data_IF_400127578754
#
_entry.id   IF_400127578754
#
_cell.length_a   1.000
_cell.length_b   1.000
_cell.length_c   1.000
_cell.angle_alpha   90.00
_cell.angle_beta   90.00
_cell.angle_gamma   90.00
#
_symmetry.space_group_name_H-M   'P 1'
#
loop_
_entity.id
_entity.type
_entity.pdbx_description
1 polymer ?
#
# COMPACT_ATOMS: atom_id res chain seq x y z
N UNK A 1 -57.75 -25.32 -17.99
CA UNK A 1 -56.88 -24.88 -17.44
C UNK A 1 -55.61 -24.23 -16.97
N UNK A 2 -55.40 -22.84 -17.17
CA UNK A 2 -54.02 -22.31 -16.83
C UNK A 2 -53.12 -21.70 -15.66
N UNK A 3 -52.10 -22.66 -15.39
CA UNK A 3 -51.36 -22.90 -14.25
C UNK A 3 -50.75 -21.46 -14.42
N UNK A 4 -50.70 -20.65 -13.47
CA UNK A 4 -49.61 -19.34 -13.28
C UNK A 4 -48.74 -20.09 -11.89
N UNK A 5 -47.38 -20.33 -12.68
CA UNK A 5 -46.06 -19.70 -11.76
C UNK A 5 -46.09 -18.60 -11.24
N UNK A 6 -46.04 -18.21 -10.11
CA UNK A 6 -45.82 -16.78 -9.48
C UNK A 6 -43.80 -17.43 -9.42
N UNK A 7 -43.02 -16.93 -9.78
CA UNK A 7 -41.61 -16.53 -9.59
C UNK A 7 -41.56 -15.79 -7.92
N UNK A 8 -41.18 -16.31 -7.40
CA UNK A 8 -40.43 -15.31 -5.87
C UNK A 8 -39.39 -14.96 -6.65
N UNK A 9 -38.99 -13.87 -6.63
CA UNK A 9 -37.68 -13.36 -6.79
C UNK A 9 -36.90 -13.07 -5.25
N UNK A 10 -35.56 -13.86 -4.33
CA UNK A 10 -35.69 -13.39 -3.34
C UNK A 10 -34.62 -12.43 -3.73
N UNK A 11 -34.94 -11.46 -3.00
CA UNK A 11 -33.86 -10.08 -3.59
C UNK A 11 -32.93 -10.64 -1.92
N UNK A 12 -31.64 -10.80 -2.39
CA UNK A 12 -30.67 -10.70 -1.72
C UNK A 12 -30.27 -9.46 -1.23
N UNK A 13 -30.40 -9.26 -0.08
CA UNK A 13 -29.59 -7.65 0.09
C UNK A 13 -28.96 -7.69 0.86
N UNK A 14 -27.63 -7.44 -0.04
CA UNK A 14 -26.04 -7.55 0.32
C UNK A 14 -26.01 -6.58 1.10
N UNK A 15 -25.77 -6.54 2.45
CA UNK A 15 -25.64 -5.64 3.26
C UNK A 15 -24.14 -4.99 3.09
N UNK A 16 -24.02 -3.74 2.41
CA UNK A 16 -23.00 -3.08 2.09
C UNK A 16 -22.65 -2.56 3.72
N UNK A 17 -21.67 -3.25 4.28
CA UNK A 17 -21.28 -2.80 5.26
C UNK A 17 -20.08 -1.82 5.26
N UNK A 18 -20.38 -0.36 4.87
CA UNK A 18 -19.66 1.38 4.95
C UNK A 18 -18.69 0.81 6.47
N UNK A 19 -17.78 1.25 6.56
CA UNK A 19 -17.28 1.87 8.00
C UNK A 19 -17.70 3.17 7.79
N UNK A 20 -18.08 3.26 9.57
CA UNK A 20 -18.93 4.88 9.89
C UNK A 20 -17.56 5.69 10.34
N UNK A 21 -17.59 7.09 10.40
CA UNK A 21 -16.68 7.66 10.55
C UNK A 21 -16.04 7.14 12.04
N UNK A 22 -16.93 7.17 13.15
CA UNK A 22 -16.72 6.63 14.31
C UNK A 22 -15.80 5.27 14.83
N UNK A 23 -15.40 4.76 13.80
CA UNK A 23 -14.67 3.42 13.52
C UNK A 23 -13.39 3.48 13.04
N UNK A 24 -13.02 4.84 12.92
CA UNK A 24 -11.80 5.84 11.98
C UNK A 24 -11.21 6.63 13.29
N UNK A 25 -9.97 5.94 13.05
CA UNK A 25 -8.80 7.00 14.44
C UNK A 25 -8.40 7.76 13.17
N UNK A 26 -8.47 9.12 13.54
CA UNK A 26 -8.14 10.29 12.95
C UNK A 26 -6.59 10.62 13.61
N UNK A 27 -5.40 11.02 13.22
CA UNK A 27 -4.44 11.77 13.74
C UNK A 27 -4.90 13.27 14.19
N UNK A 28 -5.67 13.93 13.67
CA UNK A 28 -6.74 14.92 13.68
C UNK A 28 -7.58 15.05 12.77
N UNK A 29 -8.95 14.80 12.86
CA UNK A 29 -10.02 14.35 12.21
C UNK A 29 -10.22 16.23 11.17
N UNK A 30 -10.16 17.07 12.04
CA UNK A 30 -10.51 18.19 11.40
C UNK A 30 -9.48 18.45 10.50
N UNK A 31 -8.25 18.45 10.29
CA UNK A 31 -7.25 18.61 9.41
C UNK A 31 -7.06 17.68 8.64
N UNK A 32 -6.84 16.49 8.74
CA UNK A 32 -7.04 15.16 7.83
C UNK A 32 -8.32 15.71 7.12
N UNK A 33 -9.53 15.59 6.82
CA UNK A 33 -10.65 15.41 6.53
C UNK A 33 -10.47 16.37 5.69
N UNK A 34 -9.83 17.75 5.87
CA UNK A 34 -9.75 18.92 5.33
C UNK A 34 -8.79 18.69 4.43
N UNK A 35 -7.40 18.13 4.25
CA UNK A 35 -6.80 18.08 3.79
C UNK A 35 -6.83 17.20 2.57
N UNK A 36 -7.89 16.03 2.92
CA UNK A 36 -7.64 14.97 1.71
C UNK A 36 -9.02 15.84 0.97
N UNK A 37 -9.51 16.41 1.24
CA UNK A 37 -11.24 16.50 0.61
C UNK A 37 -10.05 17.84 -0.40
N UNK A 38 -9.40 18.56 0.36
CA UNK A 38 -9.01 19.57 -1.18
C UNK A 38 -8.05 19.06 -2.06
N UNK A 39 -7.18 17.91 -1.58
CA UNK A 39 -5.97 17.15 -2.51
C UNK A 39 -7.14 16.40 -3.76
N UNK A 40 -7.73 15.73 -3.38
CA UNK A 40 -8.80 14.57 -3.95
C UNK A 40 -9.32 15.75 -4.96
N UNK A 41 -10.12 16.89 -4.53
CA UNK A 41 -10.64 17.81 -5.71
C UNK A 41 -9.65 18.61 -6.58
N UNK A 42 -8.45 19.45 -5.67
CA UNK A 42 -7.41 19.50 -6.97
C UNK A 42 -6.61 18.48 -7.83
N UNK A 43 -6.38 17.37 -7.58
CA UNK A 43 -5.66 16.10 -8.85
C UNK A 43 -7.24 16.12 -9.12
N UNK A 44 -8.19 15.60 -9.22
CA UNK A 44 -9.77 15.48 -10.10
C UNK A 44 -9.51 16.53 -10.74
N UNK A 45 -9.84 17.86 -10.23
CA UNK A 45 -9.66 19.24 -11.71
C UNK A 45 -8.56 18.85 -12.52
N UNK A 46 -7.58 18.22 -12.35
CA UNK A 46 -6.15 18.56 -13.32
C UNK A 46 -6.63 17.41 -14.29
N UNK A 47 -7.73 16.90 -14.26
CA UNK A 47 -8.29 15.78 -15.43
C UNK A 47 -6.87 14.74 -15.77
N UNK A 48 -5.83 14.47 -15.12
CA UNK A 48 -5.22 13.79 -15.05
C UNK A 48 -5.74 12.19 -15.97
N UNK A 49 -4.80 11.47 -17.10
CA UNK A 49 -5.33 10.77 -17.99
C UNK A 49 -5.41 9.31 -17.63
N UNK A 50 -3.89 9.02 -16.85
CA UNK A 50 -3.53 7.75 -16.18
C UNK A 50 -3.33 7.84 -14.84
N UNK A 51 -4.05 6.13 -13.84
CA UNK A 51 -3.76 6.77 -12.63
C UNK A 51 -2.44 6.59 -12.04
N UNK A 52 -1.52 6.08 -12.92
CA UNK A 52 0.09 6.14 -12.58
C UNK A 52 0.38 7.95 -12.23
N UNK A 53 0.03 8.95 -13.38
CA UNK A 53 -0.28 10.03 -12.96
C UNK A 53 -0.62 10.57 -11.84
N UNK A 54 -2.29 10.15 -11.60
CA UNK A 54 -2.80 10.24 -10.36
C UNK A 54 -2.02 10.01 -9.25
N UNK A 55 -1.26 8.83 -8.74
CA UNK A 55 -0.35 8.75 -7.92
C UNK A 55 0.78 9.14 -7.44
N UNK A 56 1.77 9.66 -8.66
CA UNK A 56 2.93 10.77 -8.67
C UNK A 56 2.25 12.05 -8.48
N UNK A 57 1.09 12.79 -8.66
CA UNK A 57 0.72 13.66 -8.12
C UNK A 57 0.32 13.75 -6.65
N UNK A 58 -0.89 12.59 -6.37
CA UNK A 58 -1.05 12.71 -5.11
C UNK A 58 0.49 12.56 -4.10
N UNK A 59 1.02 11.61 -3.99
CA UNK A 59 2.82 11.61 -3.61
C UNK A 59 3.39 12.57 -3.29
N UNK A 60 3.30 13.86 -4.35
CA UNK A 60 3.74 15.23 -4.55
C UNK A 60 3.13 16.06 -3.52
N UNK A 61 2.13 15.91 -3.23
CA UNK A 61 1.03 16.73 -2.01
C UNK A 61 1.37 16.31 -0.84
N UNK A 62 2.48 15.35 -0.31
CA UNK A 62 2.84 14.93 0.90
C UNK A 62 4.29 14.71 1.34
N UNK A 63 5.12 16.10 0.21
CA UNK A 63 6.44 16.19 0.05
C UNK A 63 6.70 17.39 1.20
N UNK A 64 7.82 17.12 2.08
CA UNK A 64 7.74 17.35 3.38
C UNK A 64 7.32 16.83 4.97
N UNK A 65 6.24 16.55 4.57
CA UNK A 65 5.74 15.55 5.49
C UNK A 65 6.72 14.70 6.58
N UNK A 66 6.58 14.98 7.32
CA UNK A 66 7.21 14.45 8.82
C UNK A 66 7.54 12.77 8.35
N UNK A 67 8.61 11.88 8.74
CA UNK A 67 8.54 10.38 9.06
C UNK A 67 8.50 10.28 10.38
N UNK A 68 7.54 9.38 10.16
CA UNK A 68 6.94 8.63 11.63
C UNK A 68 7.11 7.49 11.72
N UNK A 69 7.41 6.48 12.39
CA UNK A 69 7.20 5.12 12.27
C UNK A 69 6.26 4.88 13.76
N UNK A 70 5.44 4.00 13.31
CA UNK A 70 4.32 3.03 13.82
C UNK A 70 2.90 3.65 14.10
N UNK A 71 2.77 4.99 13.49
CA UNK A 71 1.77 6.24 13.62
C UNK A 71 0.47 4.71 13.51
N UNK A 72 0.14 3.84 13.20
CA UNK A 72 -0.76 2.52 13.02
C UNK A 72 -1.22 2.12 13.96
N UNK A 73 -0.30 2.05 15.19
CA UNK A 73 -0.54 1.04 16.24
C UNK A 73 -1.12 1.71 17.42
N UNK A 74 -2.41 0.70 17.39
CA UNK A 74 -3.41 1.04 18.37
C UNK A 74 -4.06 0.32 18.71
N UNK A 75 -5.14 -0.15 20.05
CA UNK A 75 -5.63 -0.88 20.47
C UNK A 75 -6.65 -0.45 21.26
N UNK A 76 -7.86 -0.94 20.73
CA UNK A 76 -8.02 -2.25 19.40
C UNK A 76 -7.42 -1.45 18.27
N UNK A 77 -7.12 -2.31 17.09
CA UNK A 77 -6.97 -2.07 15.80
C UNK A 77 -7.93 -1.18 15.24
N UNK A 78 -7.71 -0.23 14.78
CA UNK A 78 -8.62 0.21 13.99
C UNK A 78 -7.69 1.12 12.77
N UNK A 79 -9.03 1.48 11.70
CA UNK A 79 -8.18 2.19 10.57
C UNK A 79 -7.52 3.36 10.54
N UNK A 80 -6.58 3.90 10.53
CA UNK A 80 -5.91 5.18 11.04
C UNK A 80 -5.97 5.93 9.93
N UNK A 81 -5.97 6.82 9.70
CA UNK A 81 -5.92 8.34 8.76
C UNK A 81 -4.67 9.18 9.38
N UNK A 82 -3.83 9.75 8.71
CA UNK A 82 -2.97 10.77 9.55
C UNK A 82 -2.25 11.41 7.78
N UNK A 83 -2.17 12.81 8.11
CA UNK A 83 -2.23 12.98 7.23
C UNK A 83 -0.50 13.93 7.32
N UNK A 84 -0.16 14.29 8.14
CA UNK A 84 0.69 15.09 9.42
C UNK A 84 1.75 14.34 9.34
N UNK A 85 2.08 12.82 9.50
CA UNK A 85 2.93 11.86 10.27
C UNK A 85 3.10 11.14 9.11
N UNK A 86 3.83 10.29 8.03
CA UNK A 86 3.82 9.48 7.41
C UNK A 86 5.31 7.95 7.40
N UNK A 87 5.48 6.94 7.83
CA UNK A 87 6.37 6.42 7.03
C UNK A 87 5.88 5.65 5.69
N UNK A 88 6.81 4.78 5.11
CA UNK A 88 7.32 4.40 3.91
C UNK A 88 6.14 3.70 3.17
N UNK A 89 5.12 2.86 4.05
CA UNK A 89 4.06 2.14 4.08
C UNK A 89 2.68 2.73 3.82
N UNK A 90 2.57 3.63 4.62
CA UNK A 90 1.41 4.92 5.09
C UNK A 90 1.81 5.64 4.12
N UNK A 91 2.75 6.15 3.63
CA UNK A 91 2.71 7.14 2.09
C UNK A 91 2.30 6.68 0.98
N UNK A 92 2.57 5.46 0.86
CA UNK A 92 2.38 4.67 -0.26
C UNK A 92 0.88 4.29 -0.32
N UNK A 93 0.21 3.91 0.53
CA UNK A 93 -0.99 3.62 0.82
C UNK A 93 -2.04 4.93 0.66
N UNK A 94 -1.59 6.04 1.45
CA UNK A 94 -2.00 6.90 1.12
C UNK A 94 -2.13 7.32 -0.02
N UNK A 95 -1.08 7.44 -1.00
CA UNK A 95 -0.95 8.05 -2.34
C UNK A 95 -1.98 7.13 -3.17
N UNK A 96 -2.09 6.03 -2.89
CA UNK A 96 -2.59 5.01 -4.15
C UNK A 96 -3.90 5.05 -3.64
N UNK A 97 -4.90 5.14 -1.92
CA UNK A 97 -5.82 5.44 -2.21
C UNK A 97 -6.65 7.00 -2.56
N UNK A 98 -5.54 7.79 -2.69
CA UNK A 98 -6.07 9.00 -3.57
C UNK A 98 -5.99 8.53 -4.67
N UNK A 99 -5.58 7.77 -5.23
CA UNK A 99 -5.49 7.48 -6.55
C UNK A 99 -6.69 6.73 -7.12
N UNK A 100 -7.18 5.82 -6.68
CA UNK A 100 -8.18 5.00 -6.58
C UNK A 100 -9.32 5.56 -5.84
N UNK A 101 -9.46 6.20 -5.75
CA UNK A 101 -10.52 7.49 -5.34
C UNK A 101 -10.62 8.69 -6.61
N UNK A 102 -9.91 9.18 -6.45
CA UNK A 102 -9.88 10.24 -8.09
C UNK A 102 -9.79 9.17 -8.98
N UNK A 103 -9.41 8.13 -9.41
CA UNK A 103 -10.18 7.98 -11.07
C UNK A 103 -10.99 7.08 -11.01
N UNK A 104 -11.80 6.77 -9.81
CA UNK A 104 -13.45 6.57 -9.74
C UNK A 104 -14.16 7.83 -10.13
N UNK A 105 -13.68 9.54 -10.20
CA UNK A 105 -14.21 10.40 -9.81
C UNK A 105 -15.18 10.75 -8.85
N UNK A 106 -14.36 10.17 -8.12
CA UNK A 106 -15.02 10.64 -6.44
C UNK A 106 -14.23 11.70 -5.53
N UNK A 107 -14.50 12.79 -5.08
CA UNK A 107 -13.51 13.73 -3.85
C UNK A 107 -14.05 13.54 -3.03
N UNK A 108 -14.44 12.81 -2.35
CA UNK A 108 -14.62 12.59 -0.83
C UNK A 108 -13.93 11.81 -0.04
N UNK A 109 -13.70 12.43 0.86
CA UNK A 109 -12.67 11.28 2.04
C UNK A 109 -12.87 10.67 2.73
N UNK A 110 -14.81 10.40 2.96
CA UNK A 110 -15.66 9.25 2.93
C UNK A 110 -14.89 8.03 1.71
N UNK A 111 -14.68 8.09 0.90
CA UNK A 111 -14.79 7.43 -0.40
C UNK A 111 -12.89 6.91 -0.10
N UNK A 112 -12.01 8.11 0.23
CA UNK A 112 -10.13 8.07 0.43
C UNK A 112 -10.93 6.59 1.49
N UNK A 113 -11.27 6.84 2.50
CA UNK A 113 -11.28 6.41 3.73
C UNK A 113 -11.63 4.42 3.64
N UNK A 114 -12.52 4.84 2.73
CA UNK A 114 -13.07 3.31 2.27
C UNK A 114 -12.50 2.27 1.06
N UNK A 115 -11.01 3.13 0.18
CA UNK A 115 -10.30 2.71 -0.25
C UNK A 115 -8.99 2.57 0.21
N UNK A 116 -8.35 2.97 1.35
CA UNK A 116 -7.77 3.21 2.10
C UNK A 116 -7.81 1.62 2.89
N UNK A 117 -8.91 1.40 3.45
CA UNK A 117 -8.96 -0.42 4.41
C UNK A 117 -9.02 -0.89 3.07
N UNK A 118 -9.20 -0.92 2.10
CA UNK A 118 -9.74 -2.06 1.09
C UNK A 118 -7.78 -2.35 0.96
N UNK A 119 -6.93 -0.92 0.76
CA UNK A 119 -5.58 -1.60 0.68
C UNK A 119 -5.11 -2.00 2.16
N UNK A 120 -5.19 -1.42 2.85
CA UNK A 120 -4.71 -2.14 4.07
C UNK A 120 -4.99 -3.10 4.62
N UNK A 121 -6.13 -3.33 4.81
CA UNK A 121 -6.64 -5.01 5.60
C UNK A 121 -7.40 -5.90 4.59
N UNK A 122 -6.32 -7.56 4.85
CA UNK A 122 -6.85 -8.76 4.39
C UNK A 122 -8.20 -8.68 4.03
N UNK A 123 -8.65 -8.99 3.07
CA UNK A 123 -9.98 -8.96 1.87
C UNK A 123 -10.82 -7.71 2.47
N UNK A 124 -9.84 -6.85 2.27
CA UNK A 124 -10.32 -4.82 3.10
C UNK A 124 -11.50 -4.49 4.06
N UNK A 125 -11.11 -5.63 5.20
CA UNK A 125 -11.85 -5.06 6.28
C UNK A 125 -10.98 -5.46 7.38
N UNK A 126 -11.24 -4.13 8.48
CA UNK A 126 -10.76 -4.44 9.48
C UNK A 126 -11.08 -5.48 10.71
N UNK A 127 -10.04 -6.18 10.73
CA UNK A 127 -10.83 -7.75 12.16
C UNK A 127 -9.92 -7.59 12.65
N UNK A 128 -9.07 -6.95 14.16
CA UNK A 128 -8.10 -7.03 14.31
C UNK A 128 -6.81 -6.67 14.19
N UNK A 129 -6.04 -6.83 14.83
CA UNK A 129 -4.20 -6.70 14.38
C UNK A 129 -3.80 -7.90 13.24
N UNK A 130 -4.44 -8.84 13.05
CA UNK A 130 -3.97 -10.07 11.85
C UNK A 130 -4.78 -9.77 10.83
N UNK A 131 -5.73 -8.71 10.48
CA UNK A 131 -6.07 -8.38 9.43
C UNK A 131 -5.42 -7.70 8.39
N UNK A 132 -4.27 -6.93 9.22
CA UNK A 132 -3.81 -5.62 8.64
C UNK A 132 -2.44 -6.27 7.73
N UNK A 133 -2.16 -5.86 6.67
CA UNK A 133 -1.25 -6.64 5.70
C UNK A 133 -0.01 -6.12 5.91
N UNK A 134 0.60 -6.77 6.93
CA UNK A 134 1.80 -6.67 7.75
C UNK A 134 3.23 -7.10 6.88
N UNK A 135 2.98 -7.83 6.11
CA UNK A 135 4.49 -8.12 5.03
C UNK A 135 3.73 -7.49 3.60
N UNK A 136 4.57 -6.97 2.75
CA UNK A 136 4.29 -5.98 1.36
C UNK A 136 4.10 -7.40 0.57
N UNK A 137 4.68 -8.22 0.74
CA UNK A 137 4.10 -9.85 -0.29
C UNK A 137 2.63 -9.90 0.14
N UNK A 138 2.35 -10.22 1.12
CA UNK A 138 1.01 -10.55 1.77
C UNK A 138 0.09 -9.51 0.94
N UNK A 139 0.66 -8.35 1.52
CA UNK A 139 -0.28 -6.67 0.95
C UNK A 139 -0.19 -6.99 -0.40
N UNK A 140 0.61 -7.41 -1.79
CA UNK A 140 0.80 -7.28 -2.79
C UNK A 140 -0.19 -8.78 -3.04
N UNK A 141 -0.42 -9.56 -2.84
CA UNK A 141 -1.20 -11.10 -2.90
C UNK A 141 -2.44 -10.34 -2.95
N UNK A 142 -2.77 -10.42 -1.36
CA UNK A 142 -4.38 -9.63 -1.25
C UNK A 142 -4.98 -8.87 -2.35
N UNK A 143 -4.70 -7.63 -2.21
CA UNK A 143 -4.59 -6.41 -3.18
C UNK A 143 -4.48 -7.35 -4.74
N UNK A 144 -3.58 -8.07 -5.29
CA UNK A 144 -3.74 -8.68 -6.71
C UNK A 144 -4.95 -9.64 -7.24
N UNK A 145 -5.54 -10.28 -5.67
CA UNK A 145 -6.41 -11.09 -5.43
C UNK A 145 -7.94 -10.18 -6.06
N UNK A 146 -7.27 -9.27 -5.07
CA UNK A 146 -9.13 -8.29 -5.16
C UNK A 146 -9.41 -7.52 -6.34
N UNK A 147 -8.25 -7.40 -7.45
CA UNK A 147 -7.89 -6.56 -8.64
C UNK A 147 -8.02 -4.97 -8.01
N UNK A 148 -7.56 -4.67 -6.99
CA UNK A 148 -7.04 -3.28 -6.54
C UNK A 148 -5.40 -3.37 -7.47
N UNK A 149 -4.34 -3.80 -7.22
CA UNK A 149 -3.08 -3.86 -7.99
C UNK A 149 -3.09 -4.78 -8.98
N UNK A 150 -2.32 -4.24 -9.32
CA UNK A 150 -1.02 -5.69 -10.84
C UNK A 150 0.07 -5.41 -10.09
N UNK A 151 0.85 -6.44 -9.68
CA UNK A 151 2.26 -6.72 -9.66
C UNK A 151 2.60 -6.68 -11.35
N UNK A 152 4.05 -6.10 -11.97
CA UNK A 152 3.91 -5.63 -13.45
C UNK A 152 5.26 -6.05 -13.50
N UNK A 153 6.19 -6.54 -12.36
CA UNK A 153 7.76 -6.64 -12.04
C UNK A 153 7.85 -7.85 -13.19
N UNK A 154 7.54 -9.01 -13.39
CA UNK A 154 7.55 -9.77 -14.12
C UNK A 154 8.06 -9.13 -16.05
N UNK A 155 6.58 -8.60 -15.92
CA UNK A 155 6.23 -8.07 -17.49
C UNK A 155 7.06 -6.90 -17.91
N UNK A 156 8.16 -6.19 -16.79
CA UNK A 156 8.28 -4.63 -17.45
C UNK A 156 10.08 -4.65 -17.67
N UNK A 157 10.63 -5.63 -17.10
CA UNK A 157 11.78 -5.83 -17.15
C UNK A 157 12.64 -7.22 -16.90
N UNK A 158 14.10 -7.58 -16.94
CA UNK A 158 14.59 -8.61 -16.88
C UNK A 158 14.86 -8.79 -15.38
N UNK A 159 13.67 -9.64 -15.32
CA UNK A 159 12.79 -10.17 -13.62
C UNK A 159 13.93 -11.55 -12.91
N UNK A 160 14.65 -11.65 -11.83
CA UNK A 160 14.95 -13.03 -11.22
C UNK A 160 13.92 -13.14 -10.22
N UNK A 161 13.73 -14.38 -10.05
CA UNK A 161 13.07 -15.09 -9.33
C UNK A 161 13.53 -15.29 -7.82
N UNK A 162 12.78 -15.11 -6.36
CA UNK A 162 13.51 -15.36 -5.11
C UNK A 162 12.26 -16.38 -4.77
N UNK A 163 12.20 -17.43 -4.30
CA UNK A 163 11.67 -18.19 -2.97
C UNK A 163 12.54 -17.87 -1.59
N UNK A 164 11.12 -17.70 -0.60
CA UNK A 164 11.87 -17.21 0.75
C UNK A 164 10.22 -17.27 1.88
N UNK A 165 10.80 -17.55 2.84
CA UNK A 165 10.24 -18.10 3.77
C UNK A 165 10.01 -16.66 4.50
N UNK A 166 8.44 -16.36 5.31
CA UNK A 166 8.09 -15.06 5.90
C UNK A 166 7.70 -15.39 7.26
N UNK A 167 9.03 -15.02 8.20
CA UNK A 167 8.23 -15.11 9.11
C UNK A 167 9.41 -15.05 10.84
N UNK A 168 9.50 -13.40 10.01
CA UNK A 168 10.53 -12.08 11.00
C UNK A 168 9.52 -11.73 12.21
N UNK A 169 8.17 -11.64 12.01
CA UNK A 169 7.65 -11.14 12.94
C UNK A 169 7.10 -11.77 14.27
N UNK A 170 6.85 -12.91 13.54
CA UNK A 170 6.65 -14.13 14.77
C UNK A 170 8.19 -14.32 15.91
N UNK A 171 9.35 -14.05 14.63
CA UNK A 171 10.63 -14.37 15.20
C UNK A 171 11.33 -13.46 16.40
N UNK A 172 10.61 -12.37 16.09
CA UNK A 172 11.29 -10.93 16.54
C UNK A 172 9.78 -10.26 17.32
N UNK A 173 9.19 -10.92 17.94
CA UNK A 173 8.13 -10.58 18.65
C UNK A 173 8.26 -9.27 19.59
N UNK A 174 9.07 -9.57 20.20
CA UNK A 174 9.63 -8.33 20.97
C UNK A 174 9.54 -6.75 20.31
N UNK A 175 9.98 -6.74 18.89
CA UNK A 175 9.80 -5.36 18.19
C UNK A 175 8.16 -5.26 17.79
N UNK A 176 7.20 -6.10 17.93
CA UNK A 176 5.58 -6.12 17.75
C UNK A 176 5.29 -5.72 19.10
N UNK A 177 5.13 -4.55 20.08
CA UNK A 177 4.56 -4.92 21.21
C UNK A 177 3.17 -5.25 20.95
N UNK A 178 2.11 -4.95 20.06
CA UNK A 178 0.79 -5.73 19.96
C UNK A 178 0.50 -7.95 19.56
N UNK A 179 1.66 -7.83 19.75
CA UNK A 179 1.94 -9.26 19.95
C UNK A 179 2.32 -9.75 21.08
N UNK A 180 2.05 -8.94 21.88
CA UNK A 180 2.15 -9.71 23.61
C UNK A 180 1.20 -9.97 23.62
N UNK A 181 -0.21 -9.60 22.95
CA UNK A 181 -1.42 -10.28 23.21
C UNK A 181 -1.76 -12.02 22.48
N UNK A 182 -1.66 -12.72 22.80
CA UNK A 182 -1.69 -14.13 22.67
C UNK A 182 -2.03 -14.76 21.16
N UNK A 183 -3.80 -13.73 21.09
CA UNK A 183 -4.58 -13.89 19.48
C UNK A 183 -4.02 -13.26 18.47
N UNK A 184 -3.16 -12.18 18.60
CA UNK A 184 -2.39 -11.06 17.60
C UNK A 184 -1.82 -11.87 17.29
N UNK A 185 -0.69 -12.86 17.96
CA UNK A 185 0.35 -13.37 17.60
C UNK A 185 0.21 -14.78 16.99
N UNK A 186 -0.54 -15.46 17.74
CA UNK A 186 -1.41 -16.78 16.81
C UNK A 186 -1.95 -16.46 14.96
N UNK A 187 -2.34 -14.87 14.99
CA UNK A 187 -3.05 -14.73 13.78
C UNK A 187 -1.56 -14.63 13.07
N UNK A 188 -0.95 -13.32 13.21
CA UNK A 188 0.76 -13.51 12.72
C UNK A 188 1.17 -14.66 11.90
N UNK A 189 1.22 -15.69 12.82
CA UNK A 189 2.10 -17.12 12.99
C UNK A 189 0.91 -17.78 11.85
N UNK A 190 -0.14 -17.78 11.54
CA UNK A 190 -0.82 -18.66 11.09
C UNK A 190 -1.05 -17.96 9.31
N UNK A 191 -0.95 -16.78 9.51
CA UNK A 191 -0.63 -16.13 7.87
C UNK A 191 0.55 -16.34 7.56
N UNK A 192 1.96 -16.41 8.68
CA UNK A 192 3.50 -17.10 7.62
C UNK A 192 3.38 -17.92 7.51
N UNK A 193 2.66 -18.61 8.22
CA UNK A 193 2.29 -20.24 7.61
C UNK A 193 2.21 -20.18 5.70
N UNK A 194 1.16 -19.57 5.35
CA UNK A 194 1.13 -19.32 4.21
C UNK A 194 2.01 -19.09 3.23
N UNK A 195 3.09 -18.41 4.14
CA UNK A 195 3.91 -17.61 3.18
C UNK A 195 5.95 -18.34 3.35
N UNK A 196 5.18 -19.82 3.89
CA UNK A 196 6.55 -20.88 3.92
C UNK A 196 7.14 -20.77 2.24
N UNK A 197 8.01 -20.80 1.52
CA UNK A 197 8.46 -20.83 0.37
C UNK A 197 7.80 -20.25 -0.70
N UNK A 198 7.68 -19.11 -0.24
CA UNK A 198 7.05 -17.70 -1.00
C UNK A 198 7.80 -17.60 -1.94
N UNK A 199 7.60 -17.83 -3.17
CA UNK A 199 7.95 -17.31 -4.65
C UNK A 199 7.52 -15.84 -5.09
N UNK A 200 8.41 -15.48 -5.81
CA UNK A 200 8.09 -13.59 -6.23
C UNK A 200 9.30 -13.32 -7.16
N UNK A 201 9.22 -12.40 -8.04
CA UNK A 201 10.00 -11.68 -9.06
C UNK A 201 10.32 -10.41 -8.32
N UNK A 202 11.42 -10.21 -8.80
CA UNK A 202 12.71 -8.93 -8.39
C UNK A 202 12.99 -8.49 -9.74
N UNK A 203 13.58 -7.20 -9.81
CA UNK A 203 14.46 -6.58 -10.70
C UNK A 203 15.64 -6.30 -9.83
N UNK A 204 16.47 -6.86 -10.23
CA UNK A 204 17.92 -5.77 -10.03
C UNK A 204 18.76 -5.22 -10.08
N UNK A 205 19.64 -4.22 -9.20
CA UNK A 205 20.19 -2.79 -9.72
C UNK A 205 20.77 -2.66 -10.93
N UNK A 206 21.30 -4.05 -11.11
CA UNK A 206 21.96 -4.76 -12.55
C UNK A 206 21.17 -4.43 -13.90
N UNK A 207 19.71 -4.41 -13.61
CA UNK A 207 18.74 -4.79 -14.92
C UNK A 207 17.86 -3.92 -14.91
N UNK A 208 18.37 -2.74 -13.68
CA UNK A 208 17.34 -1.22 -14.14
C UNK A 208 17.24 -0.63 -15.32
N UNK A 209 18.25 -0.33 -16.16
CA UNK A 209 18.80 -0.12 -17.29
C UNK A 209 17.67 -0.41 -18.58
N UNK A 210 16.93 -2.04 -18.63
CA UNK A 210 15.87 -2.08 -19.19
C UNK A 210 14.72 -2.55 -18.96
N UNK A 211 14.39 -1.69 -17.74
CA UNK A 211 13.15 -1.98 -16.91
C UNK A 211 12.12 -0.96 -17.16
N UNK A 212 10.73 -1.11 -18.01
CA UNK A 212 10.20 0.07 -18.30
C UNK A 212 9.07 0.64 -17.12
N UNK A 213 10.07 1.43 -16.25
CA UNK A 213 9.45 1.71 -14.93
C UNK A 213 8.46 3.34 -15.98
N UNK A 214 7.51 3.86 -15.20
CA UNK A 214 7.23 4.77 -15.63
C UNK A 214 6.80 5.28 -14.28
N UNK A 215 5.94 6.78 -14.24
CA UNK A 215 5.75 7.80 -13.51
C UNK A 215 4.92 7.06 -12.18
N UNK A 216 4.60 7.16 -11.28
CA UNK A 216 4.10 6.37 -10.83
C UNK A 216 3.49 5.17 -10.23
N UNK A 217 4.68 4.60 -10.48
CA UNK A 217 5.20 2.98 -10.35
C UNK A 217 5.27 2.60 -9.06
N UNK A 218 4.60 1.67 -8.59
CA UNK A 218 4.70 1.67 -6.61
C UNK A 218 6.10 0.94 -6.78
N UNK A 219 6.81 0.96 -6.19
CA UNK A 219 8.15 0.21 -6.07
C UNK A 219 8.30 -0.30 -4.32
N UNK A 220 8.45 -1.63 -4.33
CA UNK A 220 8.89 -2.59 -3.00
C UNK A 220 10.24 -3.19 -2.92
N UNK A 221 11.31 -2.27 -2.27
CA UNK A 221 12.52 -2.46 -2.44
C UNK A 221 13.06 -3.88 -1.80
N UNK A 222 13.07 -5.20 -2.28
CA UNK A 222 13.39 -6.46 -1.35
C UNK A 222 14.78 -6.25 -0.50
N UNK A 223 14.51 -7.08 0.02
CA UNK A 223 15.61 -7.52 1.18
C UNK A 223 16.19 -8.75 0.89
N UNK A 224 17.79 -9.11 1.43
CA UNK A 224 18.65 -10.44 1.87
C UNK A 224 17.87 -10.57 3.47
N UNK A 225 17.52 -9.88 4.35
CA UNK A 225 17.04 -10.04 5.89
C UNK A 225 16.54 -11.39 5.90
N UNK A 226 16.68 -12.00 7.01
CA UNK A 226 15.96 -13.66 6.55
C UNK A 226 14.53 -13.34 7.31
N UNK A 227 13.94 -13.83 6.97
CA UNK A 227 12.29 -13.79 7.07
C UNK A 227 11.24 -12.66 6.48
N UNK A 228 11.87 -11.74 6.31
CA UNK A 228 11.67 -10.64 5.96
C UNK A 228 11.68 -10.59 4.09
N UNK A 229 10.74 -9.76 4.02
CA UNK A 229 10.66 -9.94 2.41
C UNK A 229 11.08 -8.51 1.34
N UNK A 230 10.27 -7.43 2.57
CA UNK A 230 10.58 -5.88 2.02
C UNK A 230 11.17 -4.97 3.03
N UNK A 231 11.81 -4.19 2.63
CA UNK A 231 12.24 -3.14 3.73
C UNK A 231 11.92 -1.57 3.68
N UNK A 232 11.53 -1.31 2.26
CA UNK A 232 10.93 0.01 2.14
C UNK A 232 10.18 -0.21 0.99
N UNK A 233 9.27 1.04 0.56
CA UNK A 233 8.11 1.24 -0.32
C UNK A 233 8.65 2.74 -0.77
N UNK A 234 8.10 3.00 -1.80
CA UNK A 234 7.85 4.48 -2.56
C UNK A 234 7.66 4.32 -3.75
N UNK A 235 7.37 5.44 -4.20
CA UNK A 235 6.95 6.06 -5.84
C UNK A 235 7.65 6.09 -6.80
N UNK A 236 7.66 5.86 -7.90
CA UNK A 236 8.64 6.29 -9.15
C UNK A 236 8.47 7.76 -9.39
N UNK A 237 9.32 8.32 -9.55
CA UNK A 237 9.61 10.12 -9.54
C UNK A 237 10.25 10.24 -11.01
N UNK A 238 10.05 10.69 -12.44
CA UNK A 238 10.92 10.15 -13.61
C UNK A 238 11.56 11.92 -13.16
N UNK A 239 12.74 11.98 -12.95
CA UNK A 239 13.52 13.61 -13.20
C UNK A 239 14.32 13.56 -14.83
N UNK A 240 14.03 14.37 -15.23
CA UNK A 240 14.79 14.26 -16.94
C UNK A 240 14.59 12.94 -17.25
N UNK A 241 13.79 12.22 -17.22
CA UNK A 241 13.45 10.62 -18.15
C UNK A 241 14.27 9.47 -16.68
N UNK A 242 14.83 9.93 -15.96
CA UNK A 242 15.45 8.83 -15.15
C UNK A 242 14.70 8.75 -13.64
N UNK A 243 14.79 7.23 -13.38
CA UNK A 243 13.91 6.90 -12.76
C UNK A 243 14.17 7.37 -10.92
N UNK A 244 13.53 7.83 -10.03
CA UNK A 244 13.94 8.41 -8.77
C UNK A 244 12.86 7.63 -7.21
N UNK A 245 13.22 7.99 -6.09
CA UNK A 245 12.60 7.44 -5.54
C UNK A 245 11.52 8.85 -5.00
N UNK A 246 10.50 8.56 -4.99
CA UNK A 246 9.08 9.86 -3.67
C UNK A 246 9.03 8.82 -2.51
N UNK A 247 9.36 8.99 -1.49
CA UNK A 247 9.26 8.22 -0.43
C UNK A 247 9.42 8.90 1.30
N UNK A 248 8.70 8.50 1.83
CA UNK A 248 9.06 8.74 2.98
C UNK A 248 9.73 8.05 3.74
N UNK A 249 11.04 8.78 3.97
CA UNK A 249 12.85 9.26 3.95
C UNK A 249 13.36 8.67 5.95
N UNK A 250 12.94 7.38 5.93
CA UNK A 250 13.41 7.95 7.94
C UNK A 250 14.64 8.44 7.83
N UNK A 251 15.66 8.75 7.11
CA UNK A 251 17.35 8.98 7.14
C UNK A 251 16.84 10.63 7.18
N UNK A 252 16.10 11.24 6.11
CA UNK A 252 15.60 12.73 5.95
C UNK A 252 14.57 13.31 6.36
N UNK A 253 13.67 12.48 7.36
CA UNK A 253 13.28 12.50 8.52
C UNK A 253 11.49 13.19 8.31
N UNK A 254 11.78 13.48 5.99
CA UNK A 254 10.11 13.14 5.75
C UNK A 254 9.87 13.08 4.28
N UNK A 255 9.20 13.32 3.65
CA UNK A 255 8.58 12.51 2.37
C UNK A 255 9.09 13.48 1.44
N UNK A 256 9.92 13.29 0.93
CA UNK A 256 11.32 13.14 -0.41
C UNK A 256 11.25 12.91 -1.53
N UNK A 257 11.99 13.56 -2.78
CA UNK A 257 12.15 13.33 -4.15
C UNK A 257 13.44 12.56 -3.68
N UNK A 258 14.14 11.21 -3.74
CA UNK A 258 15.85 11.41 -3.05
C UNK A 258 16.61 11.93 -4.25
N UNK A 259 17.58 12.48 -4.01
CA UNK A 259 18.44 12.91 -5.19
C UNK A 259 19.01 12.28 -5.97
N UNK A 260 19.44 10.84 -5.34
CA UNK A 260 19.94 9.83 -6.28
C UNK A 260 19.07 9.32 -7.41
N UNK A 261 19.39 8.62 -8.56
CA UNK A 261 18.56 7.92 -9.01
C UNK A 261 18.06 6.59 -8.45
N UNK A 262 17.06 6.03 -9.00
CA UNK A 262 16.59 4.90 -8.02
C UNK A 262 17.50 3.89 -8.05
N UNK A 263 18.70 3.52 -9.17
CA UNK A 263 19.45 2.41 -9.22
C UNK A 263 20.56 3.24 -8.36
N UNK A 264 21.34 4.25 -8.13
CA UNK A 264 22.38 4.63 -7.20
C UNK A 264 21.64 4.74 -5.63
N UNK A 265 20.50 4.79 -5.19
CA UNK A 265 19.73 4.65 -4.39
C UNK A 265 19.65 3.51 -3.69
N UNK A 266 19.30 1.94 -4.49
CA UNK A 266 19.44 0.85 -4.35
C UNK A 266 21.02 0.28 -3.79
N UNK A 267 21.65 0.74 -4.96
CA UNK A 267 23.35 0.61 -4.81
C UNK A 267 24.05 1.17 -3.48
N UNK A 268 23.54 2.44 -3.14
CA UNK A 268 24.04 2.58 -1.69
C UNK A 268 22.88 2.01 -0.49
N UNK A 269 21.95 1.73 -0.20
CA UNK A 269 21.42 1.00 0.69
C UNK A 269 21.15 -0.56 0.88
N UNK A 270 22.59 -1.19 -0.46
CA UNK A 270 22.14 -2.59 -0.63
C UNK A 270 21.41 -3.27 -0.70
N UNK A 271 20.10 -3.08 -1.44
CA UNK A 271 18.27 -3.23 -1.71
C UNK A 271 18.96 -4.38 -3.31
N UNK A 272 18.23 -4.92 -2.40
CA UNK A 272 18.69 -6.74 -3.29
C UNK A 272 17.60 -6.58 -5.18
N UNK A 273 16.65 -5.83 -4.69
CA UNK A 273 15.83 -5.75 -6.14
C UNK A 273 14.89 -4.86 -5.91
N UNK A 274 14.25 -4.69 -6.63
CA UNK A 274 12.03 -3.86 -6.50
C UNK A 274 11.54 -4.99 -7.23
N UNK A 275 10.47 -4.56 -6.37
CA UNK A 275 8.90 -5.40 -7.14
C UNK A 275 8.29 -4.26 -7.46
N UNK A 276 7.50 -4.20 -8.63
CA UNK A 276 6.80 -3.14 -9.15
C UNK A 276 5.45 -3.39 -9.40
N UNK A 277 4.64 -2.52 -8.91
CA UNK A 277 3.45 -2.53 -8.52
C UNK A 277 3.06 -1.35 -9.29
N UNK A 278 1.35 -1.33 -10.02
CA UNK A 278 0.52 -0.52 -10.26
C UNK A 278 -1.00 -0.59 -9.95
N UNK A 279 -1.78 0.04 -9.77
CA UNK A 279 -3.23 0.27 -9.99
C UNK A 279 -4.04 -0.74 -11.41
N UNK A 280 -4.75 -1.54 -10.41
CA UNK A 280 -5.84 -2.06 -11.22
C UNK A 280 -6.62 -1.40 -12.22
N UNK A 281 -7.15 -1.43 -13.70
CA UNK A 281 -8.16 -0.79 -14.17
C UNK A 281 -9.45 -1.86 -14.18
#
# INVERSE_FOLDING_TARGET
MRTIYSIIGLLIAGSCWSITPAEVRFHNEAADTTTLTQILIDIDAMGLETPEAIIAEAGKRFLDVPYVAGTLECTPEQLTVNTEELDCTTFVETALAIGMTVESHRTSWRDYIYNLEQLRYRSGHVNGYGSRLHYVSDWIVDNSHRGNLIEVTERIGNADTKIKTLDFMSHNRSLYPALADSANFEAIKNMEVGYRSHKYYYIKPSNLGGAMLKEGDIVALTTNTPGLDVTHMGIIKMVNGVPHLMHASSKQKKVIIDPLTLADYMRRNRTQGIRVLRLAY
#
